data_IF_435955682977
#
_entry.id   IF_435955682977
#
_cell.length_a   1.000
_cell.length_b   1.000
_cell.length_c   1.000
_cell.angle_alpha   90.00
_cell.angle_beta   90.00
_cell.angle_gamma   90.00
#
_symmetry.space_group_name_H-M   'P 1'
#
loop_
_entity.id
_entity.type
_entity.pdbx_description
1 polymer ?
#
# COMPACT_ATOMS: atom_id res chain seq x y z
N UNK A 1 31.85 -3.04 -44.53
CA UNK A 1 30.31 -4.40 -44.38
C UNK A 1 29.20 -4.23 -43.57
N UNK A 2 28.59 -3.57 -44.42
CA UNK A 2 27.27 -3.51 -44.00
C UNK A 2 26.09 -5.15 -43.93
N UNK A 3 26.18 -4.86 -42.75
CA UNK A 3 25.28 -6.32 -41.74
C UNK A 3 23.83 -5.70 -41.62
N UNK A 4 23.08 -6.02 -42.33
CA UNK A 4 21.55 -5.61 -42.49
C UNK A 4 21.49 -6.63 -41.26
N UNK A 5 20.82 -5.82 -40.32
CA UNK A 5 20.36 -6.62 -39.05
C UNK A 5 18.74 -6.85 -39.51
N UNK A 6 18.65 -7.91 -39.94
CA UNK A 6 16.68 -7.95 -40.05
C UNK A 6 15.76 -7.57 -39.47
N UNK A 7 14.92 -6.95 -40.05
CA UNK A 7 14.18 -6.27 -38.97
C UNK A 7 13.01 -7.31 -38.48
N UNK A 8 13.29 -7.71 -37.04
CA UNK A 8 12.49 -8.62 -36.23
C UNK A 8 11.23 -7.32 -36.32
N UNK A 9 10.06 -8.21 -36.71
CA UNK A 9 9.08 -7.25 -36.45
C UNK A 9 8.43 -6.47 -35.42
N UNK A 10 7.68 -5.29 -35.63
CA UNK A 10 7.29 -4.14 -35.02
C UNK A 10 6.77 -5.43 -33.72
N UNK A 11 7.01 -4.86 -32.63
CA UNK A 11 6.23 -5.68 -31.25
C UNK A 11 5.15 -5.30 -31.65
N UNK A 12 4.46 -5.94 -31.62
CA UNK A 12 3.22 -5.59 -31.57
C UNK A 12 2.24 -6.59 -32.87
N UNK A 13 2.93 -7.02 -34.26
CA UNK A 13 2.47 -7.16 -34.91
C UNK A 13 2.76 -9.04 -35.36
N UNK A 14 1.87 -9.99 -34.34
CA UNK A 14 2.12 -11.04 -34.77
C UNK A 14 0.56 -11.27 -34.93
N UNK A 15 -0.18 -11.76 -35.70
CA UNK A 15 -1.42 -12.38 -36.62
C UNK A 15 -1.99 -13.54 -35.79
N UNK A 16 -1.16 -14.00 -34.66
CA UNK A 16 -1.57 -14.84 -34.02
C UNK A 16 -2.78 -14.57 -33.05
N UNK A 17 -3.80 -15.78 -32.68
CA UNK A 17 -4.43 -15.16 -31.53
C UNK A 17 -4.32 -15.28 -30.18
N UNK A 18 -4.78 -14.24 -29.66
CA UNK A 18 -3.81 -14.23 -28.24
C UNK A 18 -4.60 -15.27 -27.20
N UNK A 19 -5.85 -16.28 -27.52
CA UNK A 19 -5.95 -17.62 -26.93
C UNK A 19 -5.45 -18.81 -27.03
N UNK A 20 -4.58 -19.62 -26.35
CA UNK A 20 -3.94 -20.71 -26.64
C UNK A 20 -2.70 -20.25 -26.78
N UNK A 21 -1.89 -19.52 -27.36
CA UNK A 21 -0.60 -19.47 -27.75
C UNK A 21 0.13 -18.35 -26.68
N UNK A 22 1.21 -18.67 -26.90
CA UNK A 22 2.21 -17.96 -26.23
C UNK A 22 2.72 -16.71 -27.13
N UNK A 23 2.13 -15.44 -25.93
CA UNK A 23 2.40 -14.36 -26.47
C UNK A 23 3.08 -13.68 -25.39
N UNK A 24 3.81 -12.40 -26.15
CA UNK A 24 4.66 -11.13 -25.18
C UNK A 24 3.51 -10.25 -24.49
N UNK A 25 4.03 -10.35 -23.35
CA UNK A 25 3.12 -9.47 -22.67
C UNK A 25 3.52 -8.04 -22.91
N UNK A 26 2.41 -7.32 -22.44
CA UNK A 26 2.85 -5.43 -23.16
C UNK A 26 3.62 -5.52 -22.05
N UNK A 27 3.27 -5.57 -20.57
CA UNK A 27 3.55 -4.85 -19.06
C UNK A 27 5.27 -5.79 -19.28
N UNK A 28 5.57 -6.36 -19.82
CA UNK A 28 6.94 -6.71 -19.52
C UNK A 28 8.38 -5.92 -20.05
N UNK A 29 7.93 -5.02 -21.28
CA UNK A 29 9.12 -4.08 -21.47
C UNK A 29 9.41 -2.77 -19.96
N UNK A 30 8.36 -2.60 -19.60
CA UNK A 30 8.51 -1.76 -18.66
C UNK A 30 8.79 -2.18 -17.30
N UNK A 31 8.37 -3.35 -16.62
CA UNK A 31 8.24 -3.98 -15.86
C UNK A 31 9.80 -4.50 -15.75
N UNK A 32 10.29 -5.40 -16.36
CA UNK A 32 11.73 -5.83 -16.23
C UNK A 32 12.90 -4.77 -16.26
N UNK A 33 12.37 -3.23 -16.73
CA UNK A 33 13.41 -2.14 -16.97
C UNK A 33 13.62 -1.85 -16.14
N UNK A 34 12.87 -1.81 -14.93
CA UNK A 34 12.40 -0.84 -13.50
C UNK A 34 11.81 0.61 -14.04
N UNK A 35 10.70 0.23 -15.34
CA UNK A 35 10.32 1.59 -15.42
C UNK A 35 8.92 1.82 -14.92
N UNK A 36 8.31 0.72 -14.55
CA UNK A 36 7.04 0.75 -14.01
C UNK A 36 6.97 2.13 -13.06
N UNK A 37 5.27 2.44 -13.31
CA UNK A 37 4.99 3.97 -12.27
C UNK A 37 4.12 2.48 -11.15
N UNK A 38 4.93 2.94 -9.82
CA UNK A 38 3.85 2.45 -8.77
C UNK A 38 4.33 3.68 -7.50
N UNK A 39 2.59 3.17 -6.50
CA UNK A 39 2.29 4.16 -5.41
C UNK A 39 3.66 4.69 -4.67
N UNK A 40 4.64 4.01 -4.59
CA UNK A 40 5.67 4.34 -3.80
C UNK A 40 7.13 4.89 -4.42
N UNK A 41 6.76 4.73 -6.15
CA UNK A 41 7.99 5.51 -6.54
C UNK A 41 7.01 6.89 -7.67
N UNK A 42 6.58 7.15 -6.65
CA UNK A 42 5.83 8.66 -7.72
C UNK A 42 6.60 9.77 -6.98
N UNK A 43 7.49 10.81 -8.11
CA UNK A 43 7.98 11.81 -6.99
C UNK A 43 6.90 13.07 -6.68
N UNK A 44 6.46 12.76 -5.45
CA UNK A 44 6.09 14.08 -4.75
C UNK A 44 6.99 14.96 -4.08
N UNK A 45 6.71 15.89 -4.23
CA UNK A 45 7.87 16.96 -3.43
C UNK A 45 6.88 18.17 -1.96
N UNK A 46 7.88 16.99 -1.07
CA UNK A 46 7.45 17.60 0.33
C UNK A 46 6.84 16.83 0.97
N UNK A 47 7.03 15.24 0.43
CA UNK A 47 5.61 13.92 0.75
C UNK A 47 6.20 13.59 2.10
N UNK A 48 5.72 13.60 3.24
CA UNK A 48 5.77 13.14 4.48
C UNK A 48 5.18 11.58 4.42
N UNK A 49 5.93 10.64 5.17
CA UNK A 49 5.87 9.39 5.23
C UNK A 49 5.12 9.09 6.85
N UNK A 50 3.90 8.12 6.91
CA UNK A 50 3.51 7.52 8.09
C UNK A 50 3.72 6.29 8.41
N UNK A 51 4.10 6.06 9.70
CA UNK A 51 4.03 4.56 10.02
C UNK A 51 3.00 4.22 10.85
N UNK A 52 2.59 2.80 11.32
CA UNK A 52 1.69 2.58 12.38
C UNK A 52 2.79 2.32 13.58
N UNK A 53 2.40 2.48 14.57
CA UNK A 53 3.06 1.70 15.45
C UNK A 53 1.65 0.27 16.24
N UNK A 54 1.97 -0.77 15.64
CA UNK A 54 1.28 -2.13 15.91
C UNK A 54 0.96 -2.62 17.10
N UNK A 55 -0.18 -3.29 18.01
CA UNK A 55 -0.09 -4.10 19.28
C UNK A 55 0.72 -5.08 18.64
N UNK A 56 1.76 -5.65 19.72
CA UNK A 56 2.15 -6.81 20.16
C UNK A 56 1.81 -7.64 20.54
N UNK A 57 0.50 -7.66 21.14
CA UNK A 57 -0.10 -8.12 22.03
C UNK A 57 -1.86 -9.03 20.78
N UNK A 58 -1.76 -9.90 21.16
CA UNK A 58 -3.29 -10.46 19.73
C UNK A 58 -4.68 -9.57 20.59
N UNK A 59 -4.51 -10.01 21.76
CA UNK A 59 -5.73 -9.16 22.94
C UNK A 59 -4.94 -8.45 24.15
N UNK A 60 -6.03 -7.63 24.18
CA UNK A 60 -5.25 -6.52 25.99
C UNK A 60 -5.97 -5.34 25.50
N UNK A 61 -5.86 -5.01 27.20
CA UNK A 61 -6.44 -3.26 27.04
C UNK A 61 -5.24 -2.71 27.44
N UNK A 62 -5.46 -1.43 26.45
CA UNK A 62 -4.84 -0.30 26.21
C UNK A 62 -4.69 0.44 27.75
N UNK A 63 -4.04 0.62 28.73
CA UNK A 63 -3.97 1.15 29.88
C UNK A 63 -3.56 3.06 29.40
N UNK A 64 -2.55 2.87 28.84
CA UNK A 64 -1.97 3.87 27.96
C UNK A 64 -0.94 4.00 26.78
N UNK A 65 -1.27 5.24 26.26
CA UNK A 65 0.13 5.71 25.15
C UNK A 65 0.49 6.68 25.54
N UNK A 66 2.26 6.27 25.47
CA UNK A 66 3.03 7.71 25.50
C UNK A 66 3.55 7.70 24.18
N UNK A 67 3.74 9.14 24.08
CA UNK A 67 3.96 9.50 22.48
C UNK A 67 5.06 10.82 22.65
N UNK A 68 5.28 11.02 23.87
CA UNK A 68 6.06 12.47 24.03
C UNK A 68 7.55 12.15 23.29
N UNK A 69 8.37 11.25 23.24
CA UNK A 69 9.63 10.70 23.05
C UNK A 69 9.83 10.83 21.53
N UNK A 70 8.37 10.33 20.73
CA UNK A 70 8.32 9.93 19.60
C UNK A 70 8.13 11.60 18.95
N UNK A 71 7.10 12.43 19.35
CA UNK A 71 6.78 13.98 19.19
C UNK A 71 8.20 14.39 19.02
N UNK A 72 8.85 14.28 19.78
CA UNK A 72 10.11 15.31 20.20
C UNK A 72 11.45 14.79 19.14
N UNK A 73 11.14 13.83 18.17
CA UNK A 73 11.98 12.82 17.61
C UNK A 73 12.39 14.33 16.08
N UNK A 74 13.89 14.24 15.85
CA UNK A 74 13.88 15.35 14.33
C UNK A 74 12.97 14.41 13.33
N UNK A 75 12.70 15.43 12.79
CA UNK A 75 11.81 14.90 11.15
C UNK A 75 10.06 14.32 11.73
N UNK A 76 10.03 14.43 12.78
CA UNK A 76 8.52 13.90 12.76
C UNK A 76 7.85 15.11 13.06
N UNK A 77 6.90 15.21 12.28
CA UNK A 77 5.88 16.57 11.91
C UNK A 77 4.47 16.24 13.03
N UNK A 78 4.00 14.88 13.13
CA UNK A 78 3.30 14.71 13.82
C UNK A 78 3.14 12.93 14.51
N UNK A 79 2.27 13.07 15.64
CA UNK A 79 2.09 11.76 16.42
C UNK A 79 1.02 11.70 16.98
N UNK A 80 -0.19 10.89 15.60
CA UNK A 80 -1.92 10.79 16.26
C UNK A 80 -1.95 8.90 17.00
N UNK A 81 -2.97 9.50 17.61
CA UNK A 81 -3.73 8.83 19.02
C UNK A 81 -5.30 8.56 18.22
N UNK A 82 -6.01 7.36 18.57
CA UNK A 82 -7.13 7.55 18.31
C UNK A 82 -7.97 8.55 18.87
N UNK A 83 -7.51 9.29 19.53
CA UNK A 83 -8.09 10.30 20.29
C UNK A 83 -8.48 11.63 19.52
N UNK A 84 -6.95 11.66 19.06
CA UNK A 84 -6.84 12.92 17.71
C UNK A 84 -7.64 13.08 16.41
N UNK A 85 -8.54 11.48 16.48
CA UNK A 85 -8.98 11.60 14.79
C UNK A 85 -10.19 12.02 15.06
N UNK A 86 -10.79 12.26 15.85
CA UNK A 86 -12.34 12.68 15.97
C UNK A 86 -13.32 11.87 14.74
N UNK A 87 -12.95 10.58 14.23
CA UNK A 87 -13.55 10.16 13.22
C UNK A 87 -13.71 8.71 14.47
N UNK A 88 -16.05 8.53 13.61
CA UNK A 88 -16.54 7.25 13.97
C UNK A 88 -15.74 6.35 14.09
N UNK A 89 -16.48 4.77 14.07
CA UNK A 89 -15.92 3.69 13.97
C UNK A 89 -16.70 3.07 12.30
N UNK A 90 -15.52 2.89 11.73
CA UNK A 90 -15.61 2.36 10.73
C UNK A 90 -17.04 1.09 10.74
N UNK A 91 -17.77 0.92 9.71
CA UNK A 91 -18.49 0.11 9.47
C UNK A 91 -18.14 -1.52 9.21
N UNK A 92 -18.68 -2.39 9.53
CA UNK A 92 -18.19 -3.86 9.11
C UNK A 92 -17.73 -3.53 7.16
N UNK A 93 -16.66 -4.52 6.77
CA UNK A 93 -16.25 -4.20 5.33
C UNK A 93 -17.10 -4.98 4.09
N UNK A 94 -18.11 -5.72 4.63
CA UNK A 94 -18.86 -6.76 3.74
C UNK A 94 -20.52 -6.61 4.61
N UNK A 95 -21.52 -6.65 4.12
CA UNK A 95 -23.02 -6.20 4.35
C UNK A 95 -23.80 -7.33 5.15
N UNK A 96 -22.46 -8.11 4.96
CA UNK A 96 -23.39 -9.73 5.39
C UNK A 96 -22.07 -10.23 6.51
N UNK A 97 -21.66 -9.30 7.04
CA UNK A 97 -20.84 -9.62 8.78
C UNK A 97 -22.21 -8.55 9.82
N UNK A 98 -21.91 -8.96 10.81
CA UNK A 98 -22.91 -8.50 12.05
C UNK A 98 -22.71 -6.80 12.14
N UNK A 99 -23.55 -6.40 12.26
CA UNK A 99 -23.86 -4.71 12.32
C UNK A 99 -22.90 -4.37 13.35
N UNK A 100 -22.64 -4.60 14.59
CA UNK A 100 -21.72 -4.48 15.61
C UNK A 100 -20.20 -5.11 15.63
N UNK A 101 -19.75 -5.53 14.24
CA UNK A 101 -18.74 -5.35 13.61
C UNK A 101 -18.04 -4.22 13.66
N UNK A 102 -18.42 -3.52 14.38
CA UNK A 102 -17.92 -1.87 13.99
C UNK A 102 -16.08 -1.91 14.26
N UNK A 103 -15.37 -1.00 13.40
CA UNK A 103 -14.05 -1.39 14.30
C UNK A 103 -13.25 0.39 14.01
N UNK A 104 -12.81 0.51 15.27
CA UNK A 104 -11.94 1.75 14.94
C UNK A 104 -11.02 2.07 13.94
N UNK A 105 -10.49 3.28 13.49
CA UNK A 105 -9.17 3.02 12.41
C UNK A 105 -8.02 2.78 13.41
N UNK A 106 -7.81 3.48 14.53
CA UNK A 106 -6.88 3.17 15.26
C UNK A 106 -7.35 2.94 16.48
N UNK A 107 -6.40 1.70 16.96
CA UNK A 107 -7.08 1.14 18.68
C UNK A 107 -7.55 1.98 19.77
N UNK A 108 -8.25 1.82 20.14
CA UNK A 108 -8.94 2.54 21.80
C UNK A 108 -9.40 1.58 22.66
N UNK A 109 -8.60 2.03 23.89
CA UNK A 109 -9.30 1.05 24.70
C UNK A 109 -8.76 -0.90 24.94
N UNK A 110 -8.78 -1.35 23.79
CA UNK A 110 -8.23 -2.49 23.37
C UNK A 110 -8.01 -3.16 21.80
N UNK A 111 -6.54 -3.77 22.18
CA UNK A 111 -6.15 -4.33 20.80
C UNK A 111 -6.96 -5.85 20.94
N UNK A 112 -7.23 -6.41 19.56
CA UNK A 112 -7.66 -7.38 19.10
C UNK A 112 -6.89 -8.16 18.05
N UNK A 113 -5.91 -8.12 17.69
CA UNK A 113 -4.80 -8.83 17.09
C UNK A 113 -3.71 -8.38 16.39
N UNK A 114 -2.73 -8.92 16.67
CA UNK A 114 -1.71 -8.47 15.92
C UNK A 114 -1.65 -8.18 13.95
#
# INVERSE_FOLDING_TARGET
>A
VSETIPARGIPGQSSTSILGNAVLRREDATLIRGQGEFVANQPFEDLLHAHFVRSTAAHGEILSIDVDDARSMPGVVAVHTAADLGLDDRPPAMGFYAAEAIRPFLARDRVRFV
#
